data_IF_200221704407
#
_entry.id   IF_200221704407
#
_cell.length_a   1.000
_cell.length_b   1.000
_cell.length_c   1.000
_cell.angle_alpha   90.00
_cell.angle_beta   90.00
_cell.angle_gamma   90.00
#
_symmetry.space_group_name_H-M   'P 1'
#
loop_
_entity.id
_entity.type
_entity.pdbx_description
1 polymer ?
#
# COMPACT_ATOMS: atom_id res chain seq x y z
N UNK A 1 23.56 -97.76 -14.58
CA UNK A 1 22.16 -96.83 -14.22
C UNK A 1 22.28 -95.76 -13.11
N UNK A 2 23.60 -95.50 -12.55
CA UNK A 2 23.84 -94.74 -11.94
C UNK A 2 24.38 -93.55 -12.33
N UNK A 3 24.38 -93.28 -13.54
CA UNK A 3 24.89 -92.04 -14.50
C UNK A 3 23.59 -91.14 -14.60
N UNK A 4 22.58 -91.82 -14.58
CA UNK A 4 21.36 -91.24 -15.24
C UNK A 4 20.67 -90.43 -13.73
N UNK A 5 21.12 -91.15 -12.82
CA UNK A 5 20.65 -90.21 -11.45
C UNK A 5 21.28 -89.61 -10.62
N UNK A 6 22.47 -89.08 -11.31
CA UNK A 6 23.18 -87.76 -10.77
C UNK A 6 22.68 -86.60 -11.52
N UNK A 7 22.66 -86.97 -13.18
CA UNK A 7 22.06 -85.76 -14.38
C UNK A 7 21.02 -85.44 -13.85
N UNK A 8 20.10 -86.13 -13.57
CA UNK A 8 18.40 -85.96 -13.21
C UNK A 8 18.50 -84.79 -11.77
N UNK A 9 19.22 -85.00 -11.08
CA UNK A 9 19.93 -84.47 -9.76
C UNK A 9 20.32 -83.16 -10.08
N UNK A 10 21.32 -82.91 -10.86
CA UNK A 10 22.03 -81.99 -11.49
C UNK A 10 21.20 -80.34 -12.30
N UNK A 11 19.85 -81.06 -12.71
CA UNK A 11 18.81 -80.40 -13.77
C UNK A 11 17.86 -80.07 -12.83
N UNK A 12 17.64 -80.74 -11.66
CA UNK A 12 16.54 -79.94 -10.48
C UNK A 12 16.89 -79.44 -9.71
N UNK A 13 18.18 -79.30 -9.38
CA UNK A 13 18.80 -78.25 -8.57
C UNK A 13 18.83 -76.67 -9.74
N UNK A 14 19.64 -76.91 -10.92
CA UNK A 14 19.31 -75.54 -12.06
C UNK A 14 18.15 -75.21 -12.57
N UNK A 15 17.02 -75.52 -12.18
CA UNK A 15 15.47 -74.79 -12.34
C UNK A 15 15.49 -74.57 -11.14
N UNK A 16 15.37 -74.99 -10.01
CA UNK A 16 15.47 -74.94 -8.66
C UNK A 16 16.20 -73.40 -8.41
N UNK A 17 17.55 -73.06 -9.16
CA UNK A 17 18.67 -71.98 -8.96
C UNK A 17 17.64 -70.79 -9.92
N UNK A 18 17.10 -71.14 -11.42
CA UNK A 18 16.47 -70.28 -11.78
C UNK A 18 15.29 -69.81 -11.28
N UNK A 19 14.77 -70.38 -10.51
CA UNK A 19 13.53 -70.14 -9.81
C UNK A 19 13.74 -68.93 -8.82
N UNK A 20 14.51 -69.51 -8.20
CA UNK A 20 14.96 -68.20 -7.35
C UNK A 20 15.29 -66.79 -7.65
N UNK A 21 16.58 -67.18 -8.28
CA UNK A 21 16.65 -65.84 -9.65
C UNK A 21 16.13 -65.11 -9.78
N UNK A 22 14.97 -65.79 -10.46
CA UNK A 22 13.61 -64.88 -10.51
C UNK A 22 12.66 -64.50 -10.11
N UNK A 23 13.00 -65.22 -8.77
CA UNK A 23 12.10 -64.36 -7.97
C UNK A 23 12.96 -62.89 -6.79
N UNK A 24 13.98 -63.45 -6.45
CA UNK A 24 15.18 -62.16 -6.51
C UNK A 24 14.70 -61.05 -7.46
N UNK A 25 14.91 -61.41 -8.77
CA UNK A 25 14.63 -60.22 -9.52
C UNK A 25 13.68 -59.25 -10.02
N UNK A 26 12.31 -60.31 -9.18
CA UNK A 26 11.12 -59.70 -9.08
C UNK A 26 10.55 -58.64 -7.98
N UNK A 27 11.08 -59.50 -6.66
CA UNK A 27 11.65 -58.67 -5.31
C UNK A 27 12.26 -57.37 -5.53
N UNK A 28 13.53 -57.60 -6.18
CA UNK A 28 14.08 -56.08 -6.60
C UNK A 28 13.85 -55.30 -7.10
N UNK A 29 12.84 -55.48 -8.34
CA UNK A 29 12.09 -54.28 -9.05
C UNK A 29 10.97 -53.99 -8.34
N UNK A 30 10.68 -54.92 -7.06
CA UNK A 30 9.21 -54.47 -6.18
C UNK A 30 9.74 -53.41 -5.13
N UNK A 31 11.23 -53.66 -4.63
CA UNK A 31 11.91 -52.85 -4.29
C UNK A 31 12.05 -51.34 -4.74
N UNK A 32 12.42 -51.29 -5.77
CA UNK A 32 13.03 -50.20 -6.45
C UNK A 32 11.59 -49.25 -6.60
N UNK A 33 10.54 -49.89 -6.90
CA UNK A 33 8.99 -49.12 -6.99
C UNK A 33 9.07 -48.87 -5.97
N UNK A 34 9.02 -49.38 -4.63
CA UNK A 34 8.42 -48.78 -3.69
C UNK A 34 9.43 -47.60 -2.96
N UNK A 35 10.81 -47.79 -3.37
CA UNK A 35 12.10 -46.68 -3.12
C UNK A 35 11.98 -45.22 -3.87
N UNK A 36 10.80 -45.78 -5.38
CA UNK A 36 10.58 -44.41 -6.05
C UNK A 36 9.47 -43.73 -5.22
N UNK A 37 8.21 -44.96 -4.86
CA UNK A 37 7.50 -44.02 -4.17
C UNK A 37 7.49 -43.37 -2.37
N UNK A 38 8.63 -44.01 -2.03
CA UNK A 38 9.05 -42.99 -1.08
C UNK A 38 9.44 -42.01 -0.97
N UNK A 39 10.58 -41.86 -2.27
CA UNK A 39 11.15 -40.41 -2.27
C UNK A 39 9.91 -39.77 -3.01
N UNK A 40 9.02 -39.85 -3.95
CA UNK A 40 7.97 -39.08 -4.09
C UNK A 40 7.23 -38.22 -3.60
N UNK A 41 6.75 -39.59 -1.94
CA UNK A 41 6.15 -39.42 -1.19
C UNK A 41 6.62 -38.21 -0.06
N UNK A 42 8.37 -37.99 0.42
CA UNK A 42 9.18 -37.63 1.06
C UNK A 42 9.36 -36.19 0.56
N UNK A 43 9.69 -35.90 -0.69
CA UNK A 43 9.43 -34.55 -1.49
C UNK A 43 7.65 -33.76 -1.58
N UNK A 44 6.95 -34.71 -1.33
CA UNK A 44 5.42 -34.12 -0.97
C UNK A 44 5.44 -34.10 0.11
N UNK A 45 5.58 -34.37 0.95
CA UNK A 45 5.41 -33.81 2.80
C UNK A 45 6.51 -32.49 2.61
N UNK A 46 7.76 -32.34 2.12
CA UNK A 46 8.42 -31.17 2.48
C UNK A 46 7.83 -30.10 1.73
N UNK A 47 7.00 -30.44 0.29
CA UNK A 47 6.22 -29.40 -0.35
C UNK A 47 5.31 -28.75 0.85
N UNK A 48 4.55 -29.78 1.05
CA UNK A 48 3.69 -29.49 2.19
C UNK A 48 4.01 -28.71 4.10
N UNK A 49 5.07 -28.79 4.17
CA UNK A 49 5.58 -28.18 5.42
C UNK A 49 6.26 -26.69 4.83
N UNK A 50 6.31 -26.39 3.84
CA UNK A 50 6.90 -25.34 3.43
C UNK A 50 5.42 -24.23 3.95
N UNK A 51 4.69 -24.97 2.54
CA UNK A 51 3.11 -24.29 2.50
C UNK A 51 2.82 -24.16 4.08
N UNK A 52 2.87 -24.72 5.00
CA UNK A 52 2.46 -24.59 6.50
C UNK A 52 2.79 -23.77 6.99
N UNK A 53 3.83 -23.66 6.68
CA UNK A 53 5.04 -22.75 7.53
C UNK A 53 4.40 -21.33 7.18
N UNK A 54 4.39 -21.11 5.43
CA UNK A 54 4.08 -19.94 4.56
C UNK A 54 2.33 -19.24 5.09
N UNK A 55 1.52 -20.21 5.50
CA UNK A 55 0.30 -19.99 6.29
C UNK A 55 0.21 -19.35 7.77
N UNK A 56 1.64 -19.68 8.31
CA UNK A 56 1.56 -19.56 9.59
C UNK A 56 1.88 -18.08 9.81
N UNK A 57 2.80 -18.00 8.42
CA UNK A 57 3.64 -16.71 8.79
C UNK A 57 2.40 -15.46 8.17
N UNK A 58 1.69 -15.58 7.43
CA UNK A 58 0.58 -14.95 6.88
C UNK A 58 -0.34 -14.48 7.97
N UNK A 59 -0.79 -15.83 8.64
CA UNK A 59 -1.87 -15.52 9.76
C UNK A 59 -1.11 -15.06 11.26
N UNK A 60 0.31 -14.33 11.06
CA UNK A 60 0.48 -13.45 11.71
C UNK A 60 0.84 -12.46 11.58
N UNK A 61 0.64 -12.21 10.15
CA UNK A 61 1.01 -11.10 9.84
C UNK A 61 -0.79 -10.07 9.60
N UNK A 62 -1.34 -11.09 9.48
CA UNK A 62 -3.20 -10.71 9.32
C UNK A 62 -3.50 -10.14 10.89
N UNK A 63 -2.65 -10.69 12.10
CA UNK A 63 -3.16 -10.16 13.38
C UNK A 63 -2.44 -9.27 13.84
N UNK A 64 -1.36 -8.91 13.49
CA UNK A 64 -0.39 -7.65 13.50
C UNK A 64 -1.56 -6.65 12.93
N UNK A 65 -1.92 -6.76 11.66
CA UNK A 65 -2.70 -5.80 10.88
C UNK A 65 -3.65 -5.72 11.71
N UNK A 66 -4.61 -6.34 11.87
CA UNK A 66 -5.70 -6.23 12.83
C UNK A 66 -5.67 -5.56 14.20
N UNK A 67 -4.56 -6.41 14.92
CA UNK A 67 -3.91 -5.04 16.45
C UNK A 67 -3.92 -3.49 15.78
N UNK A 68 -2.94 -3.45 14.58
CA UNK A 68 -2.80 -2.14 14.10
C UNK A 68 -4.02 -0.70 14.02
N UNK A 69 -4.96 -1.62 12.76
CA UNK A 69 -5.73 -1.03 12.60
C UNK A 69 -6.98 -0.78 13.72
N UNK A 70 -6.60 -1.37 15.11
CA UNK A 70 -7.48 -0.84 16.51
C UNK A 70 -6.83 -0.09 16.70
N UNK A 71 -5.82 0.36 17.35
CA UNK A 71 -4.74 1.16 17.53
C UNK A 71 -4.72 2.26 16.80
N UNK A 72 -4.41 2.57 15.81
CA UNK A 72 -5.31 3.98 14.62
C UNK A 72 -7.19 4.30 15.00
N UNK A 73 -8.01 3.38 14.97
CA UNK A 73 -8.99 3.78 15.44
C UNK A 73 -8.73 4.56 17.12
N UNK A 74 -8.54 3.94 17.74
CA UNK A 74 -8.00 4.65 19.70
C UNK A 74 -7.51 5.59 18.96
N UNK A 75 -6.54 6.09 18.65
CA UNK A 75 -5.99 7.56 18.15
C UNK A 75 -7.31 8.52 17.57
N UNK A 76 -7.34 8.22 16.34
CA UNK A 76 -8.42 8.75 15.94
C UNK A 76 -9.70 9.15 16.97
N UNK A 77 -9.78 8.38 17.84
CA UNK A 77 -11.45 8.96 18.92
C UNK A 77 -10.69 9.89 19.74
N UNK A 78 -9.50 9.82 20.16
CA UNK A 78 -8.41 10.58 20.69
C UNK A 78 -8.41 12.18 20.38
N UNK A 79 -8.20 11.57 19.25
CA UNK A 79 -7.89 13.72 18.44
C UNK A 79 -9.21 13.89 18.11
N UNK A 80 -10.15 13.25 18.29
CA UNK A 80 -11.61 14.07 17.72
C UNK A 80 -12.14 14.28 19.20
N UNK A 81 -12.20 13.91 19.98
CA UNK A 81 -12.08 13.95 21.70
C UNK A 81 -11.07 15.37 21.63
N UNK A 82 -9.98 15.28 21.86
CA UNK A 82 -9.49 16.40 21.49
C UNK A 82 -9.56 17.90 21.18
N UNK A 83 -9.97 17.71 19.67
CA UNK A 83 -10.78 18.78 18.49
C UNK A 83 -11.91 19.17 19.57
N UNK A 84 -12.91 17.94 19.78
CA UNK A 84 -14.31 18.73 20.45
C UNK A 84 -14.05 19.17 21.72
N UNK A 85 -13.00 19.07 22.48
CA UNK A 85 -12.78 20.01 24.10
C UNK A 85 -11.87 20.86 23.75
N UNK A 86 -11.62 21.30 22.01
CA UNK A 86 -10.27 22.57 21.84
C UNK A 86 -11.13 23.81 21.66
N UNK A 87 -10.67 24.78 22.85
CA UNK A 87 -11.59 25.90 22.78
C UNK A 87 -12.09 26.26 21.03
N UNK A 88 -13.19 26.89 20.76
CA UNK A 88 -13.15 27.13 20.09
C UNK A 88 -12.08 28.48 19.24
N UNK A 89 -11.13 28.08 17.94
CA UNK A 89 -10.26 29.07 18.02
C UNK A 89 -10.78 29.98 17.94
N UNK A 90 -9.83 31.61 18.94
CA UNK A 90 -10.62 32.44 18.67
C UNK A 90 -10.56 33.13 17.18
N UNK A 91 -12.11 33.61 16.92
CA UNK A 91 -11.94 33.67 15.60
C UNK A 91 -10.79 34.65 15.31
N UNK A 92 -9.81 33.89 14.11
CA UNK A 92 -8.60 34.54 13.55
C UNK A 92 -9.61 35.59 12.00
N UNK A 93 -9.87 36.67 12.80
CA UNK A 93 -10.42 37.22 11.32
C UNK A 93 -9.28 37.38 10.21
N UNK A 94 -9.53 36.40 9.95
CA UNK A 94 -8.42 36.03 8.42
C UNK A 94 -8.93 37.43 7.20
N UNK A 95 -8.58 38.45 7.67
CA UNK A 95 -8.94 39.59 7.14
C UNK A 95 -8.43 39.35 5.58
N UNK A 96 -8.80 38.92 4.58
CA UNK A 96 -8.59 38.72 2.80
C UNK A 96 -7.67 39.87 2.63
N UNK A 97 -7.95 41.06 3.03
CA UNK A 97 -6.69 42.05 2.81
C UNK A 97 -5.68 41.51 3.71
N UNK A 98 -5.43 41.33 4.99
CA UNK A 98 -4.01 40.95 5.40
C UNK A 98 -3.21 39.69 5.12
N UNK A 99 -4.57 38.96 4.55
CA UNK A 99 -3.83 37.92 3.74
C UNK A 99 -2.98 38.32 2.51
N UNK A 100 -3.99 39.01 1.22
CA UNK A 100 -3.19 39.27 0.47
C UNK A 100 -2.05 40.30 0.49
N UNK A 101 -1.85 41.51 1.40
CA UNK A 101 -1.19 41.77 1.94
C UNK A 101 -0.03 41.47 2.19
N UNK A 102 -0.05 40.09 2.82
CA UNK A 102 0.89 39.11 3.55
C UNK A 102 1.65 38.41 2.15
N UNK A 103 1.04 37.76 1.21
CA UNK A 103 1.29 37.12 -0.17
C UNK A 103 2.07 38.28 -0.86
N UNK A 104 1.62 40.00 -0.71
CA UNK A 104 2.57 40.62 -1.79
C UNK A 104 3.86 41.42 -1.08
N UNK A 105 3.96 41.43 0.20
CA UNK A 105 4.30 42.24 1.00
C UNK A 105 5.87 40.93 1.24
N UNK A 106 5.78 39.78 1.58
CA UNK A 106 6.15 38.45 1.59
C UNK A 106 6.82 37.67 0.56
N UNK A 107 7.65 38.16 0.02
CA UNK A 107 7.79 37.69 -1.61
C UNK A 107 8.66 36.26 -1.50
N UNK A 108 8.17 35.30 -0.46
CA UNK A 108 8.63 34.24 -0.05
C UNK A 108 7.68 33.09 0.11
N UNK A 109 8.31 31.79 0.35
CA UNK A 109 7.45 30.76 0.29
C UNK A 109 6.82 30.51 1.01
N UNK A 110 7.11 31.18 2.49
CA UNK A 110 6.47 31.07 3.49
C UNK A 110 4.96 31.48 3.82
N UNK A 111 4.63 32.34 2.74
CA UNK A 111 3.36 32.92 2.34
C UNK A 111 2.30 31.93 1.44
N UNK A 112 3.24 31.12 0.93
CA UNK A 112 2.21 30.01 0.26
C UNK A 112 1.95 28.67 0.63
N UNK A 113 3.15 28.33 1.62
CA UNK A 113 3.25 26.98 2.57
C UNK A 113 2.18 27.65 3.98
N UNK A 114 1.18 28.47 3.67
CA UNK A 114 0.41 29.05 5.19
C UNK A 114 -0.65 28.27 5.16
N UNK A 115 -0.66 27.71 6.52
CA UNK A 115 -2.12 27.02 6.58
C UNK A 115 -3.29 27.96 6.57
N UNK A 116 -3.14 29.32 6.71
CA UNK A 116 -4.28 30.15 6.71
C UNK A 116 -4.42 30.39 5.15
N UNK A 117 -3.76 30.65 4.39
CA UNK A 117 -3.54 30.56 3.08
C UNK A 117 -4.61 29.41 2.74
N UNK A 118 -4.15 28.21 2.71
CA UNK A 118 -4.43 27.04 2.27
C UNK A 118 -6.03 27.06 2.87
N UNK A 119 -6.45 27.17 4.06
CA UNK A 119 -7.38 27.38 4.92
C UNK A 119 -8.46 28.53 3.97
N UNK A 120 -8.05 29.86 4.05
CA UNK A 120 -9.31 30.88 3.18
C UNK A 120 -9.44 30.24 1.51
N UNK A 121 -8.30 29.69 1.00
CA UNK A 121 -8.90 29.20 -0.37
C UNK A 121 -9.96 27.95 -0.28
N UNK A 122 -9.74 27.06 0.43
CA UNK A 122 -10.69 25.97 1.20
C UNK A 122 -12.42 26.51 1.19
N UNK A 123 -12.14 27.58 2.08
CA UNK A 123 -13.27 28.61 2.26
C UNK A 123 -14.19 28.82 1.08
N UNK A 124 -13.54 29.86 0.21
CA UNK A 124 -13.77 30.30 -1.08
C UNK A 124 -14.19 29.43 -1.84
N UNK A 125 -13.25 28.38 -2.07
CA UNK A 125 -14.03 26.90 -2.87
C UNK A 125 -15.22 26.93 -2.42
N UNK A 126 -15.37 26.39 -1.17
CA UNK A 126 -16.81 25.31 -0.83
C UNK A 126 -18.00 26.51 -1.12
N UNK A 127 -17.32 28.12 -0.72
CA UNK A 127 -18.60 28.89 -1.20
C UNK A 127 -19.14 28.70 -2.90
N UNK A 128 -18.06 28.70 -2.92
CA UNK A 128 -18.30 29.16 -4.88
C UNK A 128 -18.92 27.91 -5.25
N UNK A 129 -19.06 26.32 -5.36
CA UNK A 129 -19.02 24.70 -5.07
C UNK A 129 -20.69 25.37 -4.33
N UNK A 130 -21.49 25.96 -3.51
CA UNK A 130 -22.29 26.02 -3.09
C UNK A 130 -22.89 27.57 -3.97
N UNK A 131 -22.65 27.60 -4.93
CA UNK A 131 -22.81 29.21 -5.75
C UNK A 131 -23.00 29.98 -5.39
N UNK A 132 -22.38 30.55 -4.31
CA UNK A 132 -22.16 32.18 -3.85
C UNK A 132 -21.21 32.56 -5.04
N UNK A 133 -21.23 33.94 -4.81
CA UNK A 133 -20.53 34.57 -5.62
C UNK A 133 -19.29 35.28 -4.72
N UNK A 134 -18.13 35.19 -5.57
CA UNK A 134 -16.71 35.95 -4.57
C UNK A 134 -16.96 37.09 -4.85
N UNK A 135 -16.11 37.64 -3.77
CA UNK A 135 -15.91 39.02 -3.40
C UNK A 135 -15.01 39.59 -4.29
N UNK A 136 -14.81 41.20 -4.86
CA UNK A 136 -13.47 41.83 -4.98
C UNK A 136 -11.88 41.55 -4.35
N UNK A 137 -12.20 41.49 -2.98
CA UNK A 137 -11.03 41.64 -2.33
C UNK A 137 -10.93 39.91 -2.25
N UNK A 138 -11.48 38.57 -2.22
CA UNK A 138 -11.23 37.31 -2.60
C UNK A 138 -10.78 37.26 -4.09
N UNK A 139 -11.24 37.81 -4.84
CA UNK A 139 -10.53 37.50 -6.35
C UNK A 139 -9.23 38.50 -6.70
N UNK A 140 -9.03 38.97 -5.74
CA UNK A 140 -7.52 39.49 -5.39
C UNK A 140 -6.89 38.45 -4.47
N UNK A 141 -7.41 38.48 -3.50
CA UNK A 141 -6.27 37.36 -2.69
C UNK A 141 -6.18 35.94 -3.69
N UNK A 142 -7.37 35.25 -4.55
CA UNK A 142 -7.36 34.10 -5.13
C UNK A 142 -6.22 34.50 -6.46
N UNK A 143 -6.21 35.58 -7.18
CA UNK A 143 -5.52 35.80 -7.57
C UNK A 143 -3.93 35.90 -7.97
N UNK A 144 -3.28 36.62 -6.14
CA UNK A 144 -2.42 37.04 -5.67
C UNK A 144 -2.01 35.10 -5.13
N UNK A 145 -2.37 34.07 -4.21
CA UNK A 145 -1.94 33.10 -4.22
C UNK A 145 -1.75 32.55 -5.35
N UNK A 146 -2.12 32.61 -6.62
CA UNK A 146 -2.40 31.81 -7.83
C UNK A 146 -0.59 32.53 -8.54
N UNK A 147 -0.73 33.52 -8.44
CA UNK A 147 0.53 34.10 -8.79
C UNK A 147 1.64 33.66 -8.02
N UNK A 148 1.61 33.80 -6.73
CA UNK A 148 2.95 33.03 -5.78
C UNK A 148 3.28 31.28 -5.67
N UNK A 149 1.94 30.86 -5.83
CA UNK A 149 2.25 29.46 -6.60
C UNK A 149 3.42 28.93 -7.28
N UNK A 150 2.52 29.14 -8.30
CA UNK A 150 3.02 29.35 -9.68
C UNK A 150 4.68 29.70 -9.97
N UNK A 151 5.16 30.91 -9.10
CA UNK A 151 6.34 31.20 -9.22
C UNK A 151 6.88 30.28 -8.26
N UNK A 152 6.72 29.74 -6.77
CA UNK A 152 7.11 28.54 -6.58
C UNK A 152 7.34 26.98 -6.84
N UNK A 153 6.42 27.19 -7.83
CA UNK A 153 5.91 25.20 -8.64
C UNK A 153 7.97 24.65 -9.00
N UNK A 154 8.70 26.14 -9.34
CA UNK A 154 9.61 25.20 -10.29
C UNK A 154 10.62 24.91 -9.13
N UNK A 155 10.55 25.48 -8.32
CA UNK A 155 11.60 24.79 -7.15
C UNK A 155 11.66 23.78 -5.98
N UNK A 156 11.15 22.64 -6.73
CA UNK A 156 11.23 21.42 -6.31
C UNK A 156 12.00 21.14 -5.13
N UNK A 157 13.30 21.19 -5.03
CA UNK A 157 14.34 20.53 -3.97
C UNK A 157 13.89 21.69 -2.73
N UNK A 158 13.62 22.93 -2.64
CA UNK A 158 13.24 23.93 -1.84
C UNK A 158 11.74 23.71 -1.04
N UNK A 159 10.74 23.48 -2.09
CA UNK A 159 9.25 22.87 -0.98
C UNK A 159 9.56 21.50 -0.53
N UNK A 160 10.18 20.54 -1.13
CA UNK A 160 10.01 19.36 -0.40
C UNK A 160 10.85 19.69 1.60
N UNK A 161 11.57 20.77 1.50
CA UNK A 161 11.97 20.57 3.00
C UNK A 161 11.30 21.92 4.20
N UNK A 162 10.53 23.12 3.20
CA UNK A 162 9.73 23.84 3.91
C UNK A 162 8.61 23.33 4.12
N UNK A 163 7.70 22.83 2.90
CA UNK A 163 6.27 22.19 3.20
C UNK A 163 6.13 20.92 3.56
N UNK A 164 6.52 20.50 4.35
CA UNK A 164 6.17 18.83 5.07
C UNK A 164 5.08 18.56 5.36
N UNK A 165 3.86 19.38 5.02
CA UNK A 165 2.28 18.98 5.17
C UNK A 165 1.76 19.01 3.60
N UNK A 166 2.79 19.58 2.32
CA UNK A 166 2.05 19.76 0.97
C UNK A 166 0.85 20.81 1.09
N UNK A 167 0.93 21.79 1.71
CA UNK A 167 0.25 22.98 1.53
C UNK A 167 -0.04 23.64 0.36
N UNK A 168 1.33 23.96 -0.47
CA UNK A 168 1.29 24.23 -1.97
C UNK A 168 0.72 23.54 -2.72
N UNK A 169 1.17 22.40 -2.69
CA UNK A 169 0.16 21.32 -3.54
C UNK A 169 -1.24 21.16 -3.26
N UNK A 170 -1.43 21.13 -2.18
CA UNK A 170 -3.07 21.31 -1.87
C UNK A 170 -3.94 22.57 -2.40
N UNK A 171 -2.88 23.52 -2.22
CA UNK A 171 -3.78 24.44 -2.65
C UNK A 171 -3.60 24.66 -4.04
N UNK A 172 -2.41 24.52 -4.52
CA UNK A 172 -3.00 24.40 -5.92
C UNK A 172 -4.24 23.43 -6.50
N UNK A 173 -4.44 22.30 -6.04
CA UNK A 173 -5.40 21.78 -6.40
C UNK A 173 -6.85 22.51 -5.97
N UNK A 174 -7.02 23.11 -5.03
CA UNK A 174 -8.17 24.08 -4.55
C UNK A 174 -8.10 25.05 -5.54
N UNK A 175 -6.72 25.58 -5.91
CA UNK A 175 -7.15 26.89 -7.12
C UNK A 175 -7.99 26.38 -8.12
N UNK A 176 -7.02 25.40 -8.85
CA UNK A 176 -7.75 24.25 -10.13
C UNK A 176 -9.23 24.38 -10.16
N UNK A 177 -10.06 23.62 -8.61
CA UNK A 177 -10.97 23.56 -8.56
C UNK A 177 -11.62 24.86 -8.63
N UNK A 178 -11.63 25.63 -8.11
CA UNK A 178 -12.10 27.27 -7.86
C UNK A 178 -12.33 27.61 -9.10
N UNK A 179 -11.12 27.29 -10.43
CA UNK A 179 -11.41 27.79 -11.59
C UNK A 179 -12.04 27.13 -12.60
N UNK A 180 -12.26 26.09 -12.50
CA UNK A 180 -14.19 25.10 -12.71
C UNK A 180 -14.98 25.67 -11.98
N UNK A 181 -15.36 26.05 -11.15
CA UNK A 181 -15.86 26.91 -10.26
C UNK A 181 -16.92 28.51 -11.46
N UNK A 182 -15.54 29.21 -11.42
CA UNK A 182 -15.49 30.42 -12.03
C UNK A 182 -16.00 30.44 -13.94
N UNK A 183 -15.15 29.38 -14.62
CA UNK A 183 -15.14 29.58 -15.59
C UNK A 183 -16.82 28.63 -16.36
N UNK A 184 -17.15 28.01 -15.19
CA UNK A 184 -18.77 27.40 -15.51
C UNK A 184 -19.81 28.16 -16.00
N UNK A 185 -19.59 29.12 -14.85
CA UNK A 185 -20.77 30.31 -15.06
C UNK A 185 -20.20 31.28 -15.27
N UNK A 186 -19.40 31.79 -16.17
CA UNK A 186 -19.04 32.96 -17.22
C UNK A 186 -19.71 32.22 -18.38
N UNK A 187 -20.17 30.84 -18.60
CA UNK A 187 -20.51 29.99 -19.74
C UNK A 187 -21.42 29.74 -19.84
N UNK A 188 -22.90 30.68 -18.93
CA UNK A 188 -24.07 31.01 -18.86
C UNK A 188 -24.51 32.14 -18.98
#
# INVERSE_FOLDING_TARGET
MAIIDQDLSAVNRLEKLKEDKKKQEDELKKLEETKKELQDTEKAIKDEEVSAQQRAELQREEEAIEAGIVEIRRRQVMLEEMLANEPAPAPITNNVIYLTDGLKAEAGIYAVTNYNVYNELTSIRDRLANGSEISEEERNFVHEAKRQTERFATDHDYLTQRDPFNYVQRSEDVLKEMDDFIYLRKGR
#
